data_IF_090747432150
#
_entry.id   IF_090747432150
#
_cell.length_a   1.000
_cell.length_b   1.000
_cell.length_c   1.000
_cell.angle_alpha   90.00
_cell.angle_beta   90.00
_cell.angle_gamma   90.00
#
_symmetry.space_group_name_H-M   'P 1'
#
loop_
_entity.id
_entity.type
_entity.pdbx_description
1 polymer ?
#
# COMPACT_ATOMS: atom_id res chain seq x y z
N UNK A 1 8.57 -11.71 3.25
CA UNK A 1 9.60 -12.00 3.93
C UNK A 1 9.70 -12.37 5.04
N UNK A 2 9.69 -10.99 5.94
CA UNK A 2 9.16 -10.48 7.42
C UNK A 2 8.08 -11.67 8.20
N UNK A 3 7.27 -10.92 7.24
CA UNK A 3 6.02 -11.87 8.32
C UNK A 3 6.08 -13.55 7.95
N UNK A 4 6.76 -13.81 7.17
CA UNK A 4 6.63 -15.44 7.46
C UNK A 4 7.91 -16.05 8.33
N UNK A 5 9.06 -15.23 8.74
CA UNK A 5 9.34 -15.47 9.83
C UNK A 5 8.89 -15.40 11.46
N UNK A 6 7.71 -14.31 11.37
CA UNK A 6 6.83 -14.39 12.70
C UNK A 6 5.97 -15.84 12.69
N UNK A 7 5.25 -16.02 11.53
CA UNK A 7 4.00 -16.91 11.26
C UNK A 7 5.22 -18.67 11.83
N UNK A 8 6.37 -18.39 11.18
CA UNK A 8 6.67 -20.14 11.66
C UNK A 8 7.44 -19.98 13.28
N UNK A 9 7.44 -19.21 14.12
CA UNK A 9 8.01 -19.58 15.23
C UNK A 9 7.35 -20.32 16.12
N UNK A 10 8.11 -21.49 16.48
CA UNK A 10 7.10 -22.54 16.87
C UNK A 10 6.39 -22.20 18.24
N UNK A 11 5.30 -21.62 18.16
CA UNK A 11 4.30 -21.37 19.74
C UNK A 11 3.02 -21.23 19.12
N UNK A 12 2.52 -22.18 18.96
CA UNK A 12 0.97 -22.20 18.87
C UNK A 12 0.31 -21.69 19.56
N UNK A 13 0.80 -20.54 20.72
CA UNK A 13 0.18 -19.65 21.21
C UNK A 13 -0.09 -18.08 20.32
N UNK A 14 0.80 -18.19 19.34
CA UNK A 14 1.04 -16.97 18.70
C UNK A 14 0.13 -17.21 17.39
N UNK A 15 -0.83 -18.02 17.06
CA UNK A 15 -1.69 -17.96 16.09
C UNK A 15 -2.84 -17.54 16.20
N UNK A 16 -3.23 -16.74 16.67
CA UNK A 16 -4.08 -16.10 17.37
C UNK A 16 -4.09 -14.75 17.80
N UNK A 17 -2.86 -14.44 18.18
CA UNK A 17 -2.53 -12.69 18.69
C UNK A 17 -2.66 -11.55 17.94
N UNK A 18 -3.98 -10.59 17.98
CA UNK A 18 -4.44 -9.76 17.73
C UNK A 18 -3.41 -8.58 18.69
N UNK A 19 -2.77 -7.54 17.93
CA UNK A 19 -2.33 -6.61 18.86
C UNK A 19 -3.00 -4.74 18.42
N UNK A 20 -3.18 -4.29 19.58
CA UNK A 20 -3.28 -3.09 19.05
C UNK A 20 -1.91 -2.20 19.11
N UNK A 21 -1.59 -1.57 17.50
CA UNK A 21 -0.81 -0.19 16.93
C UNK A 21 -1.07 0.85 16.24
N UNK A 22 -0.50 1.40 16.82
CA UNK A 22 -0.38 2.77 15.93
C UNK A 22 -0.08 2.63 14.16
N UNK A 23 -0.21 2.70 13.12
CA UNK A 23 0.30 2.27 12.10
C UNK A 23 -0.03 3.38 11.30
N UNK A 24 0.32 3.33 9.81
CA UNK A 24 -0.04 4.30 9.20
C UNK A 24 0.26 3.34 8.15
N UNK A 25 -1.24 3.99 7.35
CA UNK A 25 -1.46 2.96 6.50
C UNK A 25 -2.22 3.73 5.51
N UNK A 26 -1.44 3.10 3.77
CA UNK A 26 -1.05 4.03 2.78
C UNK A 26 -2.29 2.81 1.82
N UNK A 27 -3.04 3.25 0.84
CA UNK A 27 -4.16 2.85 -0.34
C UNK A 27 -3.54 3.66 -1.49
N UNK A 28 -2.99 2.69 -2.32
CA UNK A 28 -3.28 3.66 -3.69
C UNK A 28 -3.94 2.38 -5.52
N UNK A 29 -4.31 3.18 -6.09
CA UNK A 29 -5.16 2.35 -7.38
C UNK A 29 -4.72 3.12 -8.54
N UNK A 30 -4.57 2.41 -9.46
CA UNK A 30 -4.91 2.98 -10.78
C UNK A 30 -6.28 3.95 -11.40
N UNK A 31 -5.89 4.61 -11.94
CA UNK A 31 -6.97 5.35 -11.81
C UNK A 31 -7.38 4.74 -13.33
N UNK A 32 -8.53 4.82 -13.59
CA UNK A 32 -9.40 4.30 -14.54
C UNK A 32 -9.37 2.72 -14.97
N UNK A 33 -8.55 1.73 -14.13
CA UNK A 33 -8.26 0.66 -14.32
C UNK A 33 -9.53 -0.36 -14.97
N UNK A 34 -10.75 -0.14 -14.73
CA UNK A 34 -11.73 -1.01 -15.40
C UNK A 34 -11.75 -0.73 -17.02
N UNK A 35 -11.19 0.83 -17.24
CA UNK A 35 -11.19 1.07 -18.74
C UNK A 35 -9.79 0.74 -19.38
N UNK A 36 -9.11 0.42 -18.53
CA UNK A 36 -8.09 -0.35 -18.88
C UNK A 36 -8.02 -1.71 -19.47
N UNK A 37 -8.67 -2.34 -18.48
CA UNK A 37 -8.81 -3.82 -18.41
C UNK A 37 -9.90 -4.17 -19.17
N UNK A 38 -10.42 -3.10 -19.89
CA UNK A 38 -11.40 -3.92 -20.87
C UNK A 38 -10.86 -3.34 -22.31
N UNK A 39 -9.79 -2.32 -22.45
CA UNK A 39 -9.15 -2.07 -23.53
C UNK A 39 -8.41 -2.68 -23.98
N UNK A 40 -7.59 -3.70 -23.11
CA UNK A 40 -6.38 -4.59 -23.81
C UNK A 40 -6.87 -6.56 -23.66
N UNK A 41 -5.91 -6.78 -24.38
CA UNK A 41 -5.67 -8.37 -24.52
C UNK A 41 -5.42 -8.87 -22.44
N UNK A 42 -6.03 -9.86 -22.34
CA UNK A 42 -5.80 -10.04 -21.01
C UNK A 42 -4.55 -10.45 -20.48
N UNK A 43 -3.56 -11.20 -21.40
CA UNK A 43 -2.17 -11.48 -21.29
C UNK A 43 -1.07 -10.34 -21.24
N UNK A 44 -1.83 -9.22 -22.40
CA UNK A 44 -1.27 -7.95 -21.87
C UNK A 44 -1.37 -7.13 -20.79
N UNK A 45 -2.55 -7.05 -20.29
CA UNK A 45 -3.36 -6.56 -19.24
C UNK A 45 -2.70 -7.58 -17.82
N UNK A 46 -2.25 -8.85 -18.05
CA UNK A 46 -1.64 -9.74 -16.54
C UNK A 46 -0.29 -9.06 -16.73
N UNK A 47 0.85 -8.67 -17.65
CA UNK A 47 1.94 -8.03 -17.85
C UNK A 47 1.85 -6.99 -17.48
N UNK A 48 1.19 -6.26 -17.90
CA UNK A 48 1.15 -4.12 -17.42
C UNK A 48 1.41 -4.79 -15.83
N UNK A 49 0.04 -5.52 -15.18
CA UNK A 49 0.02 -5.08 -13.65
C UNK A 49 0.66 -6.13 -12.67
N UNK A 50 1.14 -6.84 -13.53
CA UNK A 50 2.81 -7.34 -12.89
C UNK A 50 3.36 -6.40 -12.88
N UNK A 51 3.99 -6.04 -13.72
CA UNK A 51 4.81 -5.15 -13.96
C UNK A 51 4.94 -4.18 -12.76
N UNK A 52 3.18 -3.21 -12.72
CA UNK A 52 3.30 -2.12 -11.93
C UNK A 52 3.67 -2.71 -10.37
N UNK A 53 2.72 -4.19 -10.12
CA UNK A 53 2.80 -4.37 -8.80
C UNK A 53 4.02 -4.66 -8.65
N UNK A 54 5.48 -5.09 -9.19
CA UNK A 54 6.63 -5.61 -8.67
C UNK A 54 7.60 -4.33 -8.28
N UNK A 55 7.21 -3.22 -9.23
CA UNK A 55 7.92 -1.92 -9.26
C UNK A 55 7.36 -1.31 -7.81
N UNK A 56 5.89 -1.15 -7.46
CA UNK A 56 5.33 -0.51 -6.32
C UNK A 56 6.06 -1.88 -5.13
N UNK A 57 5.70 -2.98 -5.01
CA UNK A 57 6.71 -4.08 -4.07
C UNK A 57 7.80 -3.92 -3.76
N UNK A 58 8.67 -3.90 -4.78
CA UNK A 58 10.23 -3.47 -4.75
C UNK A 58 10.34 -1.96 -4.23
N UNK A 59 9.22 -1.13 -4.17
CA UNK A 59 9.36 0.56 -3.42
C UNK A 59 9.26 0.03 -1.57
N UNK A 60 8.37 -0.05 -1.64
CA UNK A 60 7.51 -0.93 -0.42
C UNK A 60 8.59 -1.44 0.31
N UNK A 61 9.13 -2.23 0.02
CA UNK A 61 9.97 -3.01 0.68
C UNK A 61 11.65 -2.18 0.83
N UNK A 62 11.57 -1.50 0.36
CA UNK A 62 13.00 -0.64 0.37
C UNK A 62 12.50 0.44 1.56
N UNK A 63 11.61 0.92 1.75
CA UNK A 63 10.90 1.78 2.32
C UNK A 63 10.60 1.62 3.95
N UNK A 64 11.02 -0.06 4.12
CA UNK A 64 10.29 -0.68 5.40
C UNK A 64 9.15 -0.77 5.84
N UNK A 65 7.91 -0.59 4.26
CA UNK A 65 6.86 -1.01 4.78
C UNK A 65 6.53 -2.38 4.41
N UNK A 66 5.10 -2.69 5.29
CA UNK A 66 4.80 -4.28 4.99
C UNK A 66 3.64 -4.19 4.40
N UNK A 67 3.87 -5.03 2.85
CA UNK A 67 2.00 -5.50 2.37
C UNK A 67 1.82 -6.18 3.01
N UNK A 68 -0.11 -5.37 2.93
CA UNK A 68 -0.83 -6.23 3.34
C UNK A 68 -1.29 -7.30 2.42
N UNK A 69 -1.70 -6.98 1.56
CA UNK A 69 -2.37 -7.52 -0.02
C UNK A 69 -2.40 -6.53 -1.37
N UNK A 70 -2.79 -7.02 -2.25
CA UNK A 70 -3.47 -6.64 -3.50
C UNK A 70 -5.15 -6.74 -3.54
N UNK A 71 -5.44 -6.02 -4.06
CA UNK A 71 -7.14 -6.08 -3.97
C UNK A 71 -7.19 -5.61 -5.90
N UNK A 72 -7.20 -6.33 -6.54
CA UNK A 72 -7.55 -6.05 -7.86
C UNK A 72 -5.61 -5.03 -8.52
N UNK A 73 -6.01 -4.09 -9.05
CA UNK A 73 -4.90 -2.88 -9.64
C UNK A 73 -4.55 -2.35 -7.97
N UNK A 74 -5.20 -2.26 -6.55
CA UNK A 74 -4.97 -1.61 -5.57
C UNK A 74 -3.86 -2.00 -4.79
N UNK A 75 -3.16 -1.68 -4.27
CA UNK A 75 -1.98 -1.21 -3.04
C UNK A 75 -1.93 -1.16 -1.88
N UNK A 76 -2.90 -1.87 -0.50
CA UNK A 76 -2.38 -1.70 0.48
C UNK A 76 -1.01 -2.41 1.58
N UNK A 77 -0.53 -1.28 2.40
CA UNK A 77 0.90 -1.21 3.03
C UNK A 77 0.70 -0.38 3.91
N UNK A 78 1.32 -0.70 5.11
CA UNK A 78 1.39 -0.27 6.26
C UNK A 78 2.77 -0.43 7.08
N UNK A 79 2.91 0.39 8.04
CA UNK A 79 3.78 1.11 8.58
C UNK A 79 3.40 0.91 9.95
N UNK A 80 4.74 0.57 10.96
CA UNK A 80 4.50 0.18 12.51
C UNK A 80 4.53 -1.25 12.93
N UNK A 81 4.49 -1.94 12.03
CA UNK A 81 4.67 -3.72 12.20
C UNK A 81 4.81 -4.29 11.39
N UNK A 82 5.49 -5.97 11.03
CA UNK A 82 6.00 -6.15 12.42
C UNK A 82 7.39 -4.91 13.34
N UNK A 83 7.94 -4.58 12.68
CA UNK A 83 9.03 -3.22 12.80
C UNK A 83 8.55 -1.64 12.94
N UNK A 84 8.76 -1.00 13.65
CA UNK A 84 8.32 0.13 13.91
C UNK A 84 9.70 1.41 14.35
N UNK A 85 9.59 2.54 14.25
CA UNK A 85 10.94 2.84 14.24
C UNK A 85 10.75 4.28 14.85
N UNK A 86 8.84 4.33 15.04
CA UNK A 86 8.13 5.46 15.98
C UNK A 86 6.60 6.03 15.23
N UNK A 87 5.91 6.74 15.24
CA UNK A 87 4.76 6.97 14.45
C UNK A 87 5.28 8.33 14.01
N UNK A 88 6.23 8.84 13.93
CA UNK A 88 6.32 10.09 13.16
C UNK A 88 7.47 9.24 11.87
N UNK A 89 8.47 8.53 12.41
CA UNK A 89 9.23 8.27 11.48
C UNK A 89 8.68 7.41 10.34
N UNK A 90 7.90 5.89 11.10
CA UNK A 90 6.68 5.59 9.79
C UNK A 90 5.62 5.98 9.04
N UNK A 91 5.14 7.38 9.76
CA UNK A 91 4.47 8.39 8.93
C UNK A 91 5.67 8.77 7.58
N UNK A 92 6.66 9.32 8.22
CA UNK A 92 7.28 9.82 7.03
C UNK A 92 8.13 9.00 5.64
N UNK A 93 8.35 7.70 6.53
CA UNK A 93 8.69 6.64 5.53
C UNK A 93 7.65 6.08 4.73
N UNK A 94 6.24 5.93 5.07
CA UNK A 94 5.18 6.01 4.43
C UNK A 94 5.13 7.06 2.91
N UNK A 95 4.94 8.40 3.36
CA UNK A 95 5.01 9.58 2.44
C UNK A 95 6.32 9.31 1.19
N UNK A 96 7.65 8.85 2.19
CA UNK A 96 8.58 8.94 0.92
C UNK A 96 8.40 7.72 -0.37
N UNK A 97 8.16 6.71 0.31
CA UNK A 97 7.29 5.50 -0.30
C UNK A 97 6.46 6.05 -1.54
N UNK A 98 5.39 6.64 -0.92
CA UNK A 98 4.32 7.54 -1.80
C UNK A 98 5.02 8.06 -3.25
N UNK A 99 5.89 9.04 -2.93
CA UNK A 99 6.46 10.03 -3.37
C UNK A 99 7.35 9.05 -4.77
N UNK A 100 8.15 8.08 -3.86
CA UNK A 100 8.92 7.32 -4.77
C UNK A 100 8.10 6.43 -5.70
N UNK A 101 7.00 5.76 -5.52
CA UNK A 101 6.41 5.12 -6.07
C UNK A 101 5.34 6.32 -7.32
N UNK A 102 5.12 7.38 -7.14
CA UNK A 102 4.75 8.35 -7.99
C UNK A 102 5.36 8.60 -9.25
N UNK A 103 6.84 9.00 -8.62
CA UNK A 103 7.83 9.05 -9.40
C UNK A 103 8.11 8.18 -10.31
N UNK A 104 8.04 6.79 -9.77
CA UNK A 104 8.05 5.39 -10.58
C UNK A 104 7.23 5.10 -11.58
N UNK A 105 6.17 5.46 -11.15
CA UNK A 105 5.12 5.38 -12.07
C UNK A 105 5.44 6.46 -13.43
N UNK A 106 5.85 7.67 -13.55
CA UNK A 106 5.80 8.52 -14.56
C UNK A 106 7.09 7.95 -14.86
N UNK A 107 8.38 7.90 -14.29
CA UNK A 107 9.13 6.95 -15.23
C UNK A 107 8.71 5.85 -16.47
N UNK A 108 7.85 5.07 -15.85
CA UNK A 108 7.53 3.88 -16.42
C UNK A 108 6.12 4.10 -17.70
N UNK A 109 6.35 5.05 -17.70
CA UNK A 109 4.92 5.64 -18.49
C UNK A 109 5.49 5.37 -19.60
N UNK A 110 6.59 5.89 -20.51
CA UNK A 110 7.15 5.53 -21.82
C UNK A 110 6.65 4.04 -22.01
N UNK A 111 6.99 3.12 -21.39
CA UNK A 111 7.29 1.90 -21.55
C UNK A 111 5.80 1.15 -21.34
N UNK A 112 4.64 1.85 -20.47
CA UNK A 112 3.57 1.17 -20.59
C UNK A 112 2.96 1.66 -21.87
N UNK A 113 3.24 2.88 -22.41
CA UNK A 113 2.69 3.53 -23.83
C UNK A 113 2.82 2.71 -24.95
N UNK A 114 4.48 2.36 -24.74
CA UNK A 114 4.82 1.37 -25.56
C UNK A 114 4.10 -0.13 -25.87
N UNK A 115 3.81 -0.49 -25.01
CA UNK A 115 3.07 -1.63 -24.29
C UNK A 115 1.72 -1.68 -24.72
N UNK A 116 1.10 -0.57 -25.35
CA UNK A 116 -0.58 -0.60 -25.59
C UNK A 116 -1.17 0.49 -24.47
N UNK A 117 -0.73 0.39 -23.49
CA UNK A 117 -1.34 1.61 -22.93
C UNK A 117 -1.42 3.11 -23.21
N UNK A 118 -2.88 3.35 -23.24
CA UNK A 118 -2.90 4.92 -23.91
C UNK A 118 -3.04 5.71 -23.07
N UNK A 119 -1.31 6.81 -22.60
CA UNK A 119 -1.57 7.80 -21.77
C UNK A 119 -0.87 7.22 -20.70
N UNK A 120 -0.49 5.97 -20.21
CA UNK A 120 0.32 5.23 -19.88
C UNK A 120 -0.89 5.04 -18.58
N UNK A 121 0.10 4.51 -17.07
CA UNK A 121 -0.75 4.64 -15.70
C UNK A 121 -0.68 5.50 -15.28
N UNK A 122 -1.79 6.31 -14.25
CA UNK A 122 -1.95 7.13 -13.21
C UNK A 122 -2.54 6.23 -11.78
N UNK A 123 -1.69 7.05 -11.02
CA UNK A 123 -1.97 6.71 -9.90
C UNK A 123 -3.12 7.36 -8.90
N UNK A 124 -3.94 7.04 -7.64
CA UNK A 124 -4.31 7.65 -7.04
C UNK A 124 -3.79 6.99 -5.32
N UNK A 125 -3.57 8.10 -4.61
CA UNK A 125 -3.10 7.71 -3.08
C UNK A 125 -3.75 8.32 -2.21
N UNK A 126 -3.78 7.23 -0.67
CA UNK A 126 -4.70 8.01 0.04
C UNK A 126 -3.92 7.24 1.65
N UNK A 127 -3.54 8.32 2.79
CA UNK A 127 -2.63 7.79 3.94
C UNK A 127 -3.07 7.99 4.78
N UNK A 128 -3.48 7.40 5.97
CA UNK A 128 -3.71 7.49 7.19
C UNK A 128 -3.43 7.07 8.57
N UNK A 129 -3.20 7.89 9.66
CA UNK A 129 -2.65 6.95 10.18
C UNK A 129 -3.04 7.01 11.90
N UNK A 130 -3.17 6.23 12.63
CA UNK A 130 -4.17 5.74 13.64
C UNK A 130 -4.09 4.39 14.43
N UNK A 131 -5.27 3.95 15.47
CA UNK A 131 -5.00 2.47 16.21
C UNK A 131 -5.54 1.82 14.58
N UNK A 132 -4.80 0.50 14.69
CA UNK A 132 -5.23 -0.52 14.43
C UNK A 132 -5.30 -1.74 14.79
N UNK A 133 -6.07 -2.94 14.49
CA UNK A 133 -5.56 -4.00 15.14
C UNK A 133 -5.16 -4.80 13.96
N UNK A 134 -4.06 -5.15 14.73
CA UNK A 134 -3.31 -5.93 13.81
C UNK A 134 -2.73 -7.84 13.72
N UNK A 135 -2.64 -8.73 13.00
CA UNK A 135 -2.56 -10.05 13.12
C UNK A 135 -3.29 -10.95 12.76
N UNK A 136 -3.53 -12.02 12.64
CA UNK A 136 -3.98 -12.79 11.93
C UNK A 136 -5.29 -12.97 11.79
N UNK A 137 -6.56 -12.78 10.80
CA UNK A 137 -7.66 -12.76 10.60
C UNK A 137 -7.74 -13.39 9.96
N UNK A 138 -9.01 -14.57 9.92
CA UNK A 138 -9.90 -15.64 8.82
C UNK A 138 -10.27 -16.48 9.33
N UNK A 139 -10.60 -17.63 8.88
CA UNK A 139 -11.06 -18.92 9.13
C UNK A 139 -9.72 -19.93 9.22
N UNK A 140 -10.24 -21.62 10.32
CA UNK A 140 -9.11 -22.05 10.35
C UNK A 140 -8.73 -22.63 8.84
N UNK A 141 -9.08 -22.43 7.51
CA UNK A 141 -8.83 -23.13 6.58
C UNK A 141 -7.87 -22.08 5.66
N UNK A 142 -8.18 -20.67 5.96
CA UNK A 142 -7.36 -19.16 5.52
C UNK A 142 -7.21 -17.76 6.43
N UNK A 143 -6.33 -18.02 6.65
CA UNK A 143 -5.84 -16.75 7.54
C UNK A 143 -4.77 -15.80 6.54
N UNK A 144 -4.71 -14.51 6.99
CA UNK A 144 -4.18 -13.53 6.40
C UNK A 144 -3.70 -12.97 7.54
N UNK A 145 -2.58 -12.35 7.71
CA UNK A 145 -2.37 -11.30 8.54
C UNK A 145 -2.01 -10.15 8.40
N UNK A 146 -3.13 -9.07 8.88
CA UNK A 146 -3.98 -7.50 8.43
C UNK A 146 -3.79 -6.42 9.15
N UNK A 147 -3.96 -5.29 9.08
CA UNK A 147 -4.46 -4.59 9.65
C UNK A 147 -6.25 -4.30 9.46
N UNK A 148 -6.88 -4.07 10.49
CA UNK A 148 -8.31 -3.88 10.82
C UNK A 148 -8.16 -2.28 11.68
N UNK A 149 -8.76 -1.31 11.32
CA UNK A 149 -9.14 -0.17 12.00
C UNK A 149 -9.41 0.75 11.30
N UNK A 150 -9.70 1.56 11.87
CA UNK A 150 -10.60 3.19 11.14
C UNK A 150 -9.30 3.66 10.27
N UNK A 151 -8.40 3.58 10.32
CA UNK A 151 -6.87 4.41 9.46
C UNK A 151 -7.48 3.54 7.99
N UNK A 152 -7.60 2.44 8.05
CA UNK A 152 -7.50 1.50 6.70
C UNK A 152 -8.44 2.05 5.99
N UNK A 153 -10.25 2.41 6.78
CA UNK A 153 -11.14 2.73 5.83
C UNK A 153 -10.72 4.00 5.58
N UNK A 154 -10.12 5.14 6.21
CA UNK A 154 -9.65 6.29 5.82
C UNK A 154 -8.76 6.49 4.74
N UNK A 155 -7.76 5.84 4.67
CA UNK A 155 -6.86 5.81 3.73
C UNK A 155 -7.62 5.51 2.06
N UNK A 156 -8.30 4.17 2.32
CA UNK A 156 -9.04 4.08 1.01
C UNK A 156 -10.13 4.96 0.72
N UNK A 157 -10.88 5.89 1.46
CA UNK A 157 -11.81 6.67 1.25
C UNK A 157 -10.65 8.19 0.63
N UNK A 158 -9.24 8.18 1.28
CA UNK A 158 -8.41 9.63 0.57
C UNK A 158 -7.96 8.94 -0.43
N UNK A 159 -7.46 8.21 -0.66
CA UNK A 159 -7.04 7.58 -2.15
C UNK A 159 -8.72 7.99 -3.21
N UNK A 160 -9.56 7.64 -2.79
CA UNK A 160 -10.77 7.19 -4.02
C UNK A 160 -11.14 8.96 -4.15
N UNK A 161 -10.51 10.07 -3.37
CA UNK A 161 -11.04 11.45 -3.61
C UNK A 161 -9.68 12.19 -3.79
N UNK A 162 -8.67 11.25 -3.51
CA UNK A 162 -7.47 11.81 -4.61
C UNK A 162 -7.37 12.36 -5.78
N UNK A 163 -7.20 13.75 -6.33
CA UNK A 163 -6.65 13.90 -7.77
C UNK A 163 -5.88 12.96 -7.96
N UNK A 164 -5.91 12.94 -9.66
CA UNK A 164 -5.00 12.23 -10.47
C UNK A 164 -3.55 12.15 -9.88
N UNK A 165 -2.89 10.96 -9.99
CA UNK A 165 -1.25 11.46 -9.62
C UNK A 165 -1.11 12.31 -8.07
N UNK A 166 -2.42 12.57 -7.40
CA UNK A 166 -1.79 13.13 -6.08
C UNK A 166 -2.14 11.86 -4.66
N UNK A 167 -1.72 12.70 -3.58
CA UNK A 167 -1.68 12.38 -2.67
C UNK A 167 -2.12 12.60 -1.51
N UNK A 168 -3.49 12.05 -0.78
CA UNK A 168 -3.97 12.60 0.27
C UNK A 168 -3.63 11.97 1.92
N UNK A 169 -3.66 13.13 2.44
CA UNK A 169 -3.26 12.61 3.86
C UNK A 169 -4.10 12.86 4.91
N UNK A 170 -4.22 12.18 5.89
CA UNK A 170 -4.84 12.85 6.77
C UNK A 170 -4.45 13.38 7.80
N UNK A 171 -5.32 14.37 8.70
CA UNK A 171 -5.00 15.25 9.37
C UNK A 171 -3.71 14.89 10.41
N UNK A 172 -4.21 13.47 10.91
CA UNK A 172 -3.25 12.65 12.41
C UNK A 172 -1.59 12.41 11.51
N UNK A 173 -1.95 12.21 10.19
CA UNK A 173 -0.35 11.77 9.37
C UNK A 173 0.35 13.32 9.35
N UNK A 174 -0.65 14.03 9.01
CA UNK A 174 -0.40 15.86 8.48
C UNK A 174 0.22 15.90 9.76
N UNK A 175 -0.52 16.02 10.71
CA UNK A 175 0.58 16.55 12.35
C UNK A 175 1.48 15.69 12.35
N UNK A 176 1.91 14.88 12.24
CA UNK A 176 3.17 13.75 12.73
C UNK A 176 4.58 14.36 11.85
N UNK A 177 4.03 14.78 10.43
CA UNK A 177 5.02 15.23 9.59
C UNK A 177 5.28 16.76 9.36
N UNK A 178 4.45 17.25 9.75
CA UNK A 178 4.36 18.67 10.01
C UNK A 178 5.87 19.30 10.44
N UNK A 179 6.29 20.02 9.24
CA UNK A 179 7.66 20.91 9.47
C UNK A 179 8.76 19.95 8.71
N UNK A 180 8.66 18.50 8.57
CA UNK A 180 9.58 17.66 7.65
C UNK A 180 9.14 17.45 6.06
N UNK A 181 8.43 17.98 5.71
CA UNK A 181 7.57 18.08 4.22
C UNK A 181 7.22 19.01 3.68
N UNK A 182 8.26 19.49 2.79
CA UNK A 182 7.85 21.19 2.13
C UNK A 182 6.63 21.00 0.87
#
# INVERSE_FOLDING_TARGET
PQVYKSIFSNDESSVTTHKRKNLTVFFSDIVNFTDLSDSLEPEKLAQIINNYLSEMTTIALECGGTIDKFIGDAVMVFFGDPESMGEEQDALSCIEMALRMKARVEELRKYWIRNGVKGGLDIRVGIATGHCTVGNFGSNQRMDYTALGGPVNISARLEGKAPVNEILISETTNNLVKGQIK
#
